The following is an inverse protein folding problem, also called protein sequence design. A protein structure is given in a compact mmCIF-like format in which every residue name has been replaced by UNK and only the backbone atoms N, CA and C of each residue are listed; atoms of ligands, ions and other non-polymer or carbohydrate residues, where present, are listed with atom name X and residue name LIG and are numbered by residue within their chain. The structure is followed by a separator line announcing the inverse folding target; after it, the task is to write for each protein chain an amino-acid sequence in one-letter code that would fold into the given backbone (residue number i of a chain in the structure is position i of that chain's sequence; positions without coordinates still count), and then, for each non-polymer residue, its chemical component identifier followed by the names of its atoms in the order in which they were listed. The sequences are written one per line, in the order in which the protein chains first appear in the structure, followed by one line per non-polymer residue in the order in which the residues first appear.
data_IF_440152592982
#
_entry.id   IF_440152592982
#
_cell.length_a   1.000
_cell.length_b   1.000
_cell.length_c   1.000
_cell.angle_alpha   90.00
_cell.angle_beta   90.00
_cell.angle_gamma   90.00
#
_symmetry.space_group_name_H-M   'P 1'
#
loop_
_entity.id
_entity.type
_entity.pdbx_description
1 polymer ?
#
# COMPACT_ATOMS: atom_id res chain seq x y z
N UNK A 1 15.50 -2.57 15.17
CA UNK A 1 15.61 -1.24 14.34
C UNK A 1 13.90 -1.93 13.69
N UNK A 2 13.57 -1.00 13.55
CA UNK A 2 12.02 -1.02 12.85
C UNK A 2 12.20 -0.82 11.39
N UNK A 3 11.19 -1.63 11.14
CA UNK A 3 11.30 -1.91 9.40
C UNK A 3 9.57 -2.21 8.55
N UNK A 4 9.64 -1.55 7.43
CA UNK A 4 8.70 -1.78 6.55
C UNK A 4 7.99 -3.00 6.80
N UNK A 5 8.43 -4.24 6.58
CA UNK A 5 7.76 -5.85 6.74
C UNK A 5 7.03 -5.65 8.22
N UNK A 6 6.95 -5.33 8.84
CA UNK A 6 6.45 -5.36 10.39
C UNK A 6 4.77 -4.83 10.05
N UNK A 7 4.61 -3.68 8.88
CA UNK A 7 3.67 -3.53 8.58
C UNK A 7 2.62 -4.82 8.06
N UNK A 8 3.35 -5.56 7.67
CA UNK A 8 2.49 -6.68 6.86
C UNK A 8 1.11 -7.41 7.79
N UNK A 9 1.88 -7.72 8.79
CA UNK A 9 0.59 -8.34 9.51
C UNK A 9 -0.75 -7.09 9.75
N UNK A 10 -0.47 -6.12 10.36
CA UNK A 10 -1.68 -5.34 10.34
C UNK A 10 -2.13 -5.02 8.99
N UNK A 11 -1.87 -5.03 7.72
CA UNK A 11 -2.30 -4.74 6.89
C UNK A 11 -3.03 -5.61 6.49
N UNK A 12 -2.88 -6.84 6.92
CA UNK A 12 -3.66 -8.22 6.13
C UNK A 12 -4.84 -7.89 5.91
N UNK A 13 -5.59 -7.01 7.16
CA UNK A 13 -7.10 -7.36 7.52
C UNK A 13 -8.03 -6.27 6.63
N UNK A 14 -6.74 -5.31 6.36
CA UNK A 14 -7.53 -3.91 5.75
C UNK A 14 -7.96 -4.74 3.87
N UNK A 15 -7.44 -5.69 3.20
CA UNK A 15 -7.97 -6.54 2.14
C UNK A 15 -9.27 -7.10 2.46
N UNK A 16 -9.60 -8.05 3.66
CA UNK A 16 -10.90 -8.17 4.28
C UNK A 16 -12.01 -6.90 4.47
N UNK A 17 -11.31 -5.86 4.96
CA UNK A 17 -12.32 -4.63 4.88
C UNK A 17 -13.12 -3.69 3.72
N UNK A 18 -11.58 -4.31 2.26
CA UNK A 18 -12.78 -4.04 1.35
C UNK A 18 -13.32 -5.09 0.83
N UNK A 19 -12.82 -6.39 0.95
CA UNK A 19 -13.52 -7.68 0.74
C UNK A 19 -15.23 -7.54 0.88
N UNK A 20 -15.19 -7.42 2.66
CA UNK A 20 -16.66 -6.75 3.28
C UNK A 20 -17.20 -5.72 2.47
N UNK A 21 -16.73 -4.69 2.27
CA UNK A 21 -17.67 -3.62 1.83
C UNK A 21 -18.29 -4.11 0.61
N UNK A 22 -17.39 -5.05 -0.68
CA UNK A 22 -17.90 -5.50 -1.74
C UNK A 22 -19.23 -6.33 -1.41
N UNK A 23 -18.92 -7.19 -0.47
CA UNK A 23 -19.59 -8.47 0.09
C UNK A 23 -21.03 -8.05 0.37
N UNK A 24 -20.94 -6.54 1.14
CA UNK A 24 -22.13 -6.39 1.72
C UNK A 24 -23.03 -6.37 0.90
N UNK A 25 -23.06 -5.74 -0.68
CA UNK A 25 -23.96 -5.15 -1.18
C UNK A 25 -25.14 -6.21 -1.79
N UNK A 26 -24.29 -7.79 -1.58
CA UNK A 26 -24.77 -8.61 -2.13
C UNK A 26 -25.58 -9.62 -1.30
N UNK A 27 -24.23 -9.39 0.14
CA UNK A 27 -25.06 -10.32 0.99
C UNK A 27 -24.80 -10.18 2.57
N UNK A 28 -25.88 -8.54 2.98
CA UNK A 28 -25.90 -8.07 4.00
C UNK A 28 -24.70 -7.45 4.87
N UNK A 29 -25.58 -6.89 5.95
CA UNK A 29 -25.17 -6.02 6.33
C UNK A 29 -23.88 -6.86 7.96
N UNK A 30 -23.92 -8.13 7.93
CA UNK A 30 -22.79 -8.87 8.34
C UNK A 30 -21.38 -8.70 8.08
N UNK A 31 -21.33 -8.91 6.69
CA UNK A 31 -19.90 -8.33 5.78
C UNK A 31 -19.55 -6.65 6.00
N UNK A 32 -20.65 -5.77 6.22
CA UNK A 32 -20.52 -4.21 6.51
C UNK A 32 -19.61 -4.09 7.79
N UNK A 33 -20.04 -4.52 8.34
CA UNK A 33 -20.08 -4.38 10.33
C UNK A 33 -18.63 -5.49 10.42
N UNK A 34 -17.96 -6.25 9.77
CA UNK A 34 -16.99 -7.29 10.00
C UNK A 34 -15.49 -6.32 8.93
N UNK A 35 -15.77 -5.88 7.86
CA UNK A 35 -15.34 -5.14 6.84
C UNK A 35 -15.06 -3.35 8.01
N UNK A 36 -15.82 -2.86 8.29
CA UNK A 36 -15.45 -1.90 9.45
C UNK A 36 -14.46 -2.12 10.36
N UNK A 37 -14.87 -3.43 11.44
CA UNK A 37 -13.73 -3.71 11.90
C UNK A 37 -12.38 -4.39 11.90
N UNK A 38 -12.51 -4.89 10.56
CA UNK A 38 -11.21 -5.10 10.14
C UNK A 38 -10.34 -3.60 9.35
N UNK A 39 -10.59 -3.14 9.15
CA UNK A 39 -10.77 -1.83 8.64
C UNK A 39 -9.89 -0.76 9.96
N UNK A 40 -10.01 -0.50 11.46
CA UNK A 40 -9.72 -0.13 12.19
C UNK A 40 -8.73 -0.96 12.80
N UNK A 41 -9.00 -2.13 12.61
CA UNK A 41 -8.01 -3.19 13.52
C UNK A 41 -6.74 -2.74 12.36
N UNK A 42 -6.82 -2.83 11.26
CA UNK A 42 -5.61 -2.36 10.18
C UNK A 42 -4.89 -0.88 10.77
N UNK A 43 -6.15 0.16 10.59
CA UNK A 43 -5.87 1.67 10.49
C UNK A 43 -5.47 1.88 11.51
N UNK A 44 -5.70 1.75 12.85
CA UNK A 44 -5.37 1.88 14.25
C UNK A 44 -3.45 1.69 14.62
N UNK A 45 -3.27 0.48 13.96
CA UNK A 45 -1.67 0.03 14.43
C UNK A 45 -1.08 0.59 13.03
N UNK A 46 -1.59 0.53 12.10
CA UNK A 46 -0.39 0.65 11.01
C UNK A 46 -0.22 2.46 10.72
N UNK A 47 -0.86 3.10 11.28
CA UNK A 47 -0.25 4.55 10.93
C UNK A 47 1.05 4.85 11.97
N UNK A 48 0.64 4.58 13.22
CA UNK A 48 1.73 5.31 14.21
C UNK A 48 2.72 3.93 13.70
N UNK A 49 2.71 2.88 13.76
CA UNK A 49 3.59 2.05 13.13
C UNK A 49 4.92 2.31 11.77
N UNK A 50 3.97 2.89 10.87
CA UNK A 50 4.63 3.45 9.40
C UNK A 50 5.11 4.89 9.82
N UNK A 51 4.49 5.37 10.48
CA UNK A 51 5.21 7.01 10.84
C UNK A 51 6.52 7.22 11.41
N UNK A 52 6.41 5.97 12.76
CA UNK A 52 7.69 5.57 13.57
C UNK A 52 9.00 5.15 12.25
N UNK A 53 8.39 3.95 11.79
CA UNK A 53 9.56 3.09 10.61
C UNK A 53 9.89 4.61 9.53
N UNK A 54 9.51 5.56 9.34
CA UNK A 54 9.50 7.18 8.27
C UNK A 54 10.65 7.66 9.35
N UNK A 55 10.03 8.14 10.40
CA UNK A 55 11.02 9.11 11.14
C UNK A 55 12.25 8.42 11.77
N UNK A 56 12.15 6.94 12.10
CA UNK A 56 13.09 6.58 12.29
C UNK A 56 14.39 6.37 11.39
N UNK A 57 13.91 5.75 9.72
CA UNK A 57 14.56 5.92 8.90
C UNK A 57 15.25 8.25 8.44
N UNK A 58 14.82 8.60 8.98
CA UNK A 58 14.79 10.21 8.63
C UNK A 58 15.86 10.54 9.53
N UNK A 59 15.45 9.84 10.92
CA UNK A 59 16.87 10.10 12.05
C UNK A 59 17.57 9.73 11.64
N UNK A 60 18.26 8.34 11.15
CA UNK A 60 19.48 7.93 11.28
C UNK A 60 19.87 7.88 9.83
N UNK A 61 19.25 9.01 8.77
CA UNK A 61 19.55 9.12 7.26
C UNK A 61 19.97 7.84 6.58
N UNK A 62 19.09 6.55 7.15
CA UNK A 62 19.21 4.96 6.61
C UNK A 62 18.27 5.77 5.26
N UNK A 63 17.94 4.21 4.49
CA UNK A 63 17.25 3.92 3.27
C UNK A 63 17.34 2.56 3.41
N UNK A 64 15.97 1.85 2.93
CA UNK A 64 15.88 0.37 2.54
C UNK A 64 16.73 0.64 1.44
N UNK A 65 17.71 -0.74 1.13
CA UNK A 65 18.75 -1.04 0.09
C UNK A 65 18.90 -2.49 0.14
N UNK A 66 19.47 -2.63 -1.35
CA UNK A 66 19.68 -4.01 -1.80
C UNK A 66 18.43 -4.89 -1.92
N UNK A 67 18.59 -6.09 -1.29
CA UNK A 67 17.27 -6.76 -1.22
C UNK A 67 15.73 -6.12 -0.32
N UNK A 68 16.16 -4.91 0.70
CA UNK A 68 15.14 -4.55 1.09
C UNK A 68 14.60 -3.61 0.44
N UNK A 69 15.28 -3.28 -0.68
CA UNK A 69 14.53 -1.85 -1.40
C UNK A 69 13.14 -2.25 -1.85
N UNK A 70 12.82 -3.42 -1.86
CA UNK A 70 11.04 -3.46 -2.36
C UNK A 70 10.37 -3.12 -1.29
N UNK A 71 10.85 -3.59 0.22
CA UNK A 71 9.98 -3.07 1.21
C UNK A 71 9.27 -1.70 1.53
N UNK A 72 9.94 -0.80 1.16
CA UNK A 72 9.82 0.62 1.15
C UNK A 72 8.19 0.67 0.25
N UNK A 73 7.65 0.30 -0.38
CA UNK A 73 6.28 0.01 -0.78
C UNK A 73 5.26 -0.13 -0.11
N UNK A 74 5.80 -1.03 1.08
CA UNK A 74 4.55 -1.80 2.02
C UNK A 74 3.95 -0.94 2.80
N UNK A 75 4.38 0.69 3.33
CA UNK A 75 3.25 1.58 3.83
C UNK A 75 1.78 1.70 2.82
N UNK A 76 2.81 2.09 1.37
CA UNK A 76 1.45 2.47 0.19
C UNK A 76 0.28 1.32 -0.04
N UNK A 77 0.45 0.00 0.63
CA UNK A 77 -0.10 -0.94 0.59
C UNK A 77 -1.64 -0.47 1.48
N UNK A 78 -1.24 -0.16 2.65
CA UNK A 78 -2.60 0.93 3.31
C UNK A 78 -3.64 1.75 2.52
N UNK A 79 -2.45 2.97 1.73
CA UNK A 79 -3.14 3.85 1.06
C UNK A 79 -3.90 3.57 0.13
N UNK A 80 -3.49 2.67 -0.83
CA UNK A 80 -4.47 2.12 -1.68
C UNK A 80 -5.72 1.01 -0.92
N UNK A 81 -5.29 0.53 -0.34
CA UNK A 81 -6.48 -0.77 -0.09
C UNK A 81 -7.35 0.16 1.13
N UNK A 82 -6.91 0.86 1.88
CA UNK A 82 -7.62 1.68 3.00
C UNK A 82 -8.60 2.67 2.32
N UNK A 83 -8.26 3.11 0.69
CA UNK A 83 -8.92 4.33 0.17
C UNK A 83 -10.05 3.14 -0.88
N UNK A 84 -9.71 2.14 -1.42
CA UNK A 84 -10.29 1.53 -1.43
C UNK A 84 -11.88 0.82 -0.58
N UNK A 85 -11.37 0.34 0.58
CA UNK A 85 -12.32 -0.11 1.79
C UNK A 85 -13.28 1.30 1.87
N UNK A 86 -12.44 2.24 1.96
CA UNK A 86 -13.41 3.58 2.61
C UNK A 86 -14.34 3.59 1.95
N UNK A 87 -14.00 3.71 0.45
CA UNK A 87 -15.28 4.08 -0.68
C UNK A 87 -16.25 2.57 -0.76
N UNK A 88 -15.90 1.75 -0.52
CA UNK A 88 -16.87 0.84 0.04
C UNK A 88 -18.21 0.94 1.07
N UNK A 89 -17.17 1.27 1.87
CA UNK A 89 -17.38 0.81 3.54
C UNK A 89 -18.89 2.20 3.86
N UNK A 90 -17.62 3.43 3.76
CA UNK A 90 -18.19 4.89 3.70
C UNK A 90 -18.47 5.67 3.11
N UNK A 91 -18.19 5.47 1.67
CA UNK A 91 -18.62 6.65 0.87
C UNK A 91 -17.69 7.72 0.88
N UNK A 92 -16.75 7.69 1.56
CA UNK A 92 -15.48 8.75 1.75
C UNK A 92 -14.76 9.10 0.86
N UNK A 93 -14.98 9.52 -0.42
CA UNK A 93 -13.90 10.07 -0.96
C UNK A 93 -13.06 11.23 -0.85
N UNK A 94 -13.59 12.01 0.39
CA UNK A 94 -12.43 12.72 0.98
C UNK A 94 -11.47 12.57 1.22
N UNK A 95 -11.22 10.78 2.29
CA UNK A 95 -10.38 10.09 2.69
C UNK A 95 -9.98 9.93 1.56
N UNK A 96 -10.29 9.19 0.33
CA UNK A 96 -9.30 8.95 -0.39
C UNK A 96 -8.07 10.31 -1.15
N UNK A 97 -8.40 10.77 -1.34
CA UNK A 97 -7.79 12.57 -1.74
C UNK A 97 -6.40 12.72 -0.62
N UNK A 98 -7.09 12.61 0.78
CA UNK A 98 -6.08 12.66 1.77
C UNK A 98 -4.67 11.72 2.08
N UNK A 99 -5.19 10.68 1.65
CA UNK A 99 -4.39 9.26 1.61
C UNK A 99 -3.06 9.26 1.04
N UNK A 100 -3.90 9.67 -0.42
CA UNK A 100 -2.62 9.66 -1.51
C UNK A 100 -2.24 10.84 -1.62
N UNK A 101 -2.42 11.70 -1.10
CA UNK A 101 -2.14 13.12 -1.01
C UNK A 101 -1.09 12.57 0.46
N UNK A 102 -0.79 12.16 1.20
CA UNK A 102 0.25 12.32 2.06
C UNK A 102 0.91 11.08 1.49
N UNK A 103 0.49 9.76 0.93
CA UNK A 103 0.86 8.84 0.18
C UNK A 103 1.94 9.32 -1.25
N UNK A 104 2.09 10.36 -1.41
CA UNK A 104 2.41 10.89 -2.61
C UNK A 104 4.03 10.79 -2.70
N UNK A 105 4.49 11.72 -1.11
CA UNK A 105 6.04 11.70 -1.14
C UNK A 105 6.40 10.28 -0.44
N UNK A 106 6.01 9.37 -0.50
CA UNK A 106 5.75 8.01 0.10
C UNK A 106 6.10 7.27 -1.36
N UNK A 107 5.69 7.21 -2.03
CA UNK A 107 5.67 6.82 -3.43
C UNK A 107 6.83 6.97 -4.12
N UNK A 108 7.76 8.68 -4.13
CA UNK A 108 8.67 8.95 -4.54
C UNK A 108 9.86 8.23 -3.91
N UNK A 109 9.66 8.21 -2.53
CA UNK A 109 10.45 7.86 -1.90
C UNK A 109 10.76 6.32 -1.87
N UNK A 110 9.60 5.57 -2.80
CA UNK A 110 9.96 3.85 -2.55
C UNK A 110 10.16 3.75 -3.58
N UNK A 111 9.87 4.51 -5.13
CA UNK A 111 10.53 4.24 -5.95
C UNK A 111 12.20 4.64 -6.31
N UNK A 112 12.70 5.50 -5.84
CA UNK A 112 13.88 6.01 -5.57
C UNK A 112 14.63 4.81 -5.02
N UNK A 113 13.75 4.54 -3.75
CA UNK A 113 14.53 3.24 -3.13
C UNK A 113 14.79 1.44 -4.20
N UNK A 114 13.40 1.49 -4.84
CA UNK A 114 13.25 0.18 -5.13
C UNK A 114 14.62 0.27 -6.66
N UNK A 115 14.10 1.38 -7.45
CA UNK A 115 14.65 1.88 -9.66
C UNK A 115 16.29 2.10 -8.59
N UNK A 116 16.67 2.39 -8.26
CA UNK A 116 18.32 2.36 -7.59
C UNK A 116 18.78 1.06 -7.20
N UNK A 117 17.96 0.57 -6.72
CA UNK A 117 18.34 -1.01 -6.14
C UNK A 117 18.50 -2.02 -7.44
N UNK A 118 17.63 -1.74 -8.24
CA UNK A 118 17.41 -1.97 -9.66
C UNK A 118 18.94 -2.04 -10.71
N UNK A 119 18.92 -0.19 -11.04
CA UNK A 119 19.97 0.40 -11.63
C UNK A 119 21.74 -0.46 -11.08
N UNK A 120 21.80 -0.20 -9.85
CA UNK A 120 22.89 -0.65 -8.85
C UNK A 120 23.24 -2.56 -9.32
N UNK A 121 22.25 -3.21 -9.92
CA UNK A 121 22.45 -4.46 -10.27
C UNK A 121 22.14 -4.97 -9.18
N UNK A 122 21.71 -5.31 -8.11
CA UNK A 122 21.39 -6.02 -6.58
C UNK A 122 20.96 -7.37 -6.96
N UNK A 123 21.70 -8.38 -6.54
CA UNK A 123 21.15 -9.55 -6.90
C UNK A 123 19.16 -9.75 -6.41
N UNK A 124 18.66 -10.50 -6.89
CA UNK A 124 17.51 -10.83 -6.55
C UNK A 124 16.89 -10.92 -5.42
N UNK A 125 15.87 -10.61 -4.62
CA UNK A 125 15.59 -10.86 -3.45
C UNK A 125 13.74 -11.45 -3.43
N UNK A 126 12.89 -12.55 -3.03
CA UNK A 126 12.11 -12.23 -2.56
C UNK A 126 11.24 -11.14 -1.85
N UNK A 127 12.28 -10.43 -1.32
CA UNK A 127 11.35 -8.94 -0.48
C UNK A 127 11.20 -7.95 -1.63
N UNK A 128 11.39 -7.89 -2.76
CA UNK A 128 11.13 -7.48 -4.17
C UNK A 128 9.72 -7.46 -4.47
N UNK A 129 9.49 -8.40 -3.95
CA UNK A 129 7.52 -8.55 -4.57
C UNK A 129 6.99 -7.92 -3.59
N UNK A 130 7.63 -7.29 -2.09
CA UNK A 130 7.02 -6.10 -1.66
C UNK A 130 6.47 -4.88 -2.23
N UNK A 131 6.92 -4.77 -3.48
CA UNK A 131 6.74 -3.46 -4.35
C UNK A 131 5.18 -3.82 -5.36
N UNK A 132 4.83 -5.04 -5.51
CA UNK A 132 4.33 -5.11 -6.66
C UNK A 132 3.02 -5.35 -5.52
N UNK A 133 2.19 -5.92 -4.76
CA UNK A 133 0.63 -5.81 -3.81
C UNK A 133 0.49 -4.04 -2.93
N UNK A 134 1.59 -3.46 -3.08
CA UNK A 134 1.11 -2.30 -3.02
C UNK A 134 0.65 -1.25 -4.23
N UNK A 135 1.27 -1.47 -5.31
CA UNK A 135 1.15 -0.33 -6.53
C UNK A 135 0.11 -1.35 -7.20
N UNK A 136 -0.48 -2.39 -6.70
CA UNK A 136 -2.07 -2.95 -7.30
C UNK A 136 -2.85 -2.41 -6.25
N UNK A 137 -2.67 -2.16 -4.89
CA UNK A 137 -3.95 -1.54 -3.92
C UNK A 137 -3.69 -0.08 -4.53
N UNK A 138 -2.95 0.46 -4.87
CA UNK A 138 -2.83 1.84 -5.63
C UNK A 138 -3.73 2.23 -6.54
N UNK A 139 -3.53 1.04 -7.71
CA UNK A 139 -4.38 0.84 -8.94
C UNK A 139 -5.74 0.62 -8.22
N UNK A 140 -6.00 0.15 -7.67
CA UNK A 140 -7.50 -0.39 -7.29
C UNK A 140 -8.16 0.86 -6.53
N UNK A 141 -7.24 1.42 -5.52
CA UNK A 141 -7.82 2.46 -4.54
C UNK A 141 -8.01 3.64 -5.63
N UNK A 142 -7.21 4.06 -6.48
CA UNK A 142 -7.57 4.90 -7.33
C UNK A 142 -8.78 4.89 -8.73
N UNK A 143 -9.07 3.48 -8.60
CA UNK A 143 -10.14 3.18 -9.76
C UNK A 143 -11.39 3.27 -8.80
N UNK A 144 -11.57 2.86 -7.68
CA UNK A 144 -12.67 3.05 -6.83
C UNK A 144 -13.33 4.33 -6.63
N UNK A 145 -12.21 5.58 -6.66
CA UNK A 145 -12.01 6.92 -6.56
C UNK A 145 -12.29 7.74 -7.60
N UNK A 146 -12.53 6.47 -9.06
CA UNK A 146 -13.06 7.37 -10.12
C UNK A 146 -11.61 8.05 -11.06
N UNK A 147 -10.76 8.23 -10.49
CA UNK A 147 -9.18 8.68 -11.01
C UNK A 147 -8.37 7.38 -11.92
N UNK A 148 -9.46 7.24 -13.01
CA UNK A 148 -9.55 6.17 -14.14
C UNK A 148 -7.57 6.51 -14.56
N UNK A 149 -7.32 7.47 -15.05
CA UNK A 149 -5.99 7.80 -15.84
C UNK A 149 -4.60 7.43 -14.85
N UNK A 150 -5.09 7.69 -13.47
CA UNK A 150 -3.82 7.60 -12.52
C UNK A 150 -4.17 6.16 -12.22
N UNK A 151 -5.09 5.64 -12.35
CA UNK A 151 -5.25 4.16 -12.30
C UNK A 151 -4.24 3.21 -13.08
N UNK A 152 -4.75 3.88 -14.32
CA UNK A 152 -3.83 3.51 -15.55
C UNK A 152 -2.44 3.39 -15.62
N UNK A 153 -2.09 4.27 -15.21
CA UNK A 153 -0.74 4.88 -15.24
C UNK A 153 -0.14 3.58 -13.93
N UNK A 154 -0.73 3.31 -12.87
CA UNK A 154 -0.58 2.58 -11.69
C UNK A 154 -0.27 1.08 -12.06
N UNK A 155 -1.67 0.52 -12.86
CA UNK A 155 -1.74 -0.70 -13.39
C UNK A 155 0.10 -0.19 -14.53
N UNK A 156 0.54 0.08 -15.23
CA UNK A 156 1.29 0.23 -15.92
C UNK A 156 2.43 -0.20 -15.52
N UNK A 157 2.39 0.39 -13.59
CA UNK A 157 4.04 0.62 -12.91
C UNK A 157 3.97 -0.39 -12.27
N UNK A 158 2.72 -0.73 -11.95
CA UNK A 158 2.91 -2.60 -11.85
C UNK A 158 3.28 -3.37 -12.48
N UNK A 159 2.93 -3.80 -13.74
CA UNK A 159 3.32 -4.53 -14.68
C UNK A 159 4.88 -4.40 -15.27
N UNK A 160 5.43 -3.32 -14.96
CA UNK A 160 7.04 -3.25 -14.76
C UNK A 160 8.03 -3.72 -13.44
N UNK A 161 6.82 -3.25 -12.74
CA UNK A 161 7.30 -3.84 -11.04
C UNK A 161 7.28 -5.65 -11.10
N UNK A 162 6.52 -5.90 -12.05
CA UNK A 162 5.99 -7.24 -12.04
C UNK A 162 6.75 -8.11 -12.95
N UNK A 163 7.26 -7.47 -13.99
CA UNK A 163 8.05 -7.70 -14.70
C UNK A 163 9.71 -7.77 -14.15
N UNK A 164 10.10 -6.62 -13.70
CA UNK A 164 11.52 -6.72 -12.50
C UNK A 164 11.56 -7.60 -12.00
N UNK A 165 10.50 -8.22 -11.11
CA UNK A 165 11.15 -9.05 -9.93
C UNK A 165 10.67 -10.72 -10.36
N UNK A 166 10.57 -10.60 -11.77
CA UNK A 166 9.61 -12.11 -12.20
C UNK A 166 11.47 -12.52 -13.26
N UNK A 167 12.00 -11.55 -12.83
CA UNK A 167 13.47 -12.04 -14.29
C UNK A 167 14.21 -12.43 -13.05
#
# INVERSE_FOLDING_TARGET
TPAFPWGLAPVTPMVAATSGGQLAAEHGMFYHHAGIVCFFFTFIPAIPLFAYCYWSLWRRRERPRGAAAGTAWIPLGVVGQSTAASTFLFDAHLYGIIMFTIGAPCVAFAMYCFYRAVFEWTPYSPGWWGSTFPVGTLCLGSWNEGWHRLSFVLLVLLLLHWGAVSY
#
